data_IF_498824696088
#
_entry.id   IF_498824696088
#
_cell.length_a   1.000
_cell.length_b   1.000
_cell.length_c   1.000
_cell.angle_alpha   90.00
_cell.angle_beta   90.00
_cell.angle_gamma   90.00
#
_symmetry.space_group_name_H-M   'P 1'
#
loop_
_entity.id
_entity.type
_entity.pdbx_description
1 polymer ?
#
# COMPACT_ATOMS: atom_id res chain seq x y z
N UNK A 1 22.68 11.88 6.96
CA UNK A 1 23.43 11.10 6.19
C UNK A 1 25.13 10.97 6.10
N UNK A 2 25.70 12.03 5.89
CA UNK A 2 27.20 12.23 5.91
C UNK A 2 27.71 11.86 7.24
N UNK A 3 26.84 12.62 8.69
CA UNK A 3 27.04 11.48 9.52
C UNK A 3 27.18 10.35 9.83
N UNK A 4 26.33 9.38 9.32
CA UNK A 4 27.04 7.98 9.65
C UNK A 4 28.42 7.34 8.00
N UNK A 5 29.10 8.88 7.30
CA UNK A 5 29.80 7.13 6.33
C UNK A 5 29.19 6.99 5.38
N UNK A 6 28.02 6.45 5.22
CA UNK A 6 27.11 5.86 4.52
C UNK A 6 26.89 6.65 2.75
N UNK A 7 26.78 5.65 2.10
CA UNK A 7 26.61 5.98 0.33
C UNK A 7 25.05 5.72 0.17
N UNK A 8 24.71 6.39 -0.76
CA UNK A 8 23.76 6.33 -1.46
C UNK A 8 22.64 4.69 -1.84
N UNK A 9 23.34 4.07 -1.95
CA UNK A 9 22.94 2.69 -1.66
C UNK A 9 22.36 1.76 -0.60
N UNK A 10 23.57 2.47 0.53
CA UNK A 10 23.16 2.26 1.89
C UNK A 10 21.84 2.80 2.31
N UNK A 11 21.73 4.21 2.07
CA UNK A 11 20.28 4.73 2.39
C UNK A 11 19.18 3.92 1.79
N UNK A 12 19.17 3.74 0.58
CA UNK A 12 18.25 3.09 -0.21
C UNK A 12 17.75 1.33 0.66
N UNK A 13 18.64 0.99 1.10
CA UNK A 13 18.56 -0.12 2.07
C UNK A 13 17.20 -0.29 3.49
N UNK A 14 17.11 1.56 3.74
CA UNK A 14 16.41 1.87 5.00
C UNK A 14 15.11 1.24 4.50
N UNK A 15 14.66 1.64 2.84
CA UNK A 15 13.45 1.53 2.54
C UNK A 15 13.04 0.10 2.17
N UNK A 16 14.32 -0.64 1.19
CA UNK A 16 14.11 -2.04 1.03
C UNK A 16 13.68 -2.76 2.27
N UNK A 17 14.35 -2.31 3.25
CA UNK A 17 14.07 -3.52 4.95
C UNK A 17 12.70 -3.27 5.23
N UNK A 18 12.37 -2.46 5.27
CA UNK A 18 10.74 -1.58 5.68
C UNK A 18 9.98 -2.29 4.05
N UNK A 19 10.42 -1.99 3.15
CA UNK A 19 9.24 -3.13 2.18
C UNK A 19 9.04 -4.45 2.58
N UNK A 20 10.21 -5.34 2.40
CA UNK A 20 10.92 -6.68 2.53
C UNK A 20 9.68 -7.14 3.64
N UNK A 21 10.30 -6.59 4.96
CA UNK A 21 9.46 -7.04 6.28
C UNK A 21 7.98 -6.71 5.47
N UNK A 22 7.57 -5.39 4.89
CA UNK A 22 6.17 -5.37 5.39
C UNK A 22 5.05 -6.11 4.44
N UNK A 23 5.88 -6.80 3.44
CA UNK A 23 5.75 -7.57 2.49
C UNK A 23 5.64 -9.80 2.54
N UNK A 24 6.33 -9.54 3.48
CA UNK A 24 5.94 -10.90 4.85
C UNK A 24 4.64 -10.99 5.52
N UNK A 25 4.35 -9.75 6.24
CA UNK A 25 3.62 -9.49 7.26
C UNK A 25 2.32 -9.28 6.64
N UNK A 26 2.41 -8.71 5.83
CA UNK A 26 0.69 -8.49 5.04
C UNK A 26 0.01 -10.30 4.93
N UNK A 27 0.61 -10.71 3.93
CA UNK A 27 -0.53 -12.47 4.10
C UNK A 27 -0.39 -12.76 5.27
N UNK A 28 0.69 -12.62 6.40
CA UNK A 28 0.55 -13.17 7.61
C UNK A 28 -0.41 -13.02 8.32
N UNK A 29 -0.87 -10.87 7.85
CA UNK A 29 -1.77 -10.47 8.90
C UNK A 29 -3.06 -11.70 9.11
N UNK A 30 -3.82 -12.26 7.92
CA UNK A 30 -4.86 -13.45 8.46
C UNK A 30 -4.78 -14.48 9.22
N UNK A 31 -3.97 -15.07 9.33
CA UNK A 31 -3.52 -15.90 10.17
C UNK A 31 -3.38 -15.17 11.70
N UNK A 32 -2.74 -14.14 11.71
CA UNK A 32 -2.39 -13.75 12.69
C UNK A 32 -4.02 -12.88 13.54
N UNK A 33 -4.77 -12.91 12.22
CA UNK A 33 -6.17 -12.01 13.13
C UNK A 33 -7.05 -12.68 13.46
N UNK A 34 -6.81 -14.30 13.17
CA UNK A 34 -7.74 -15.81 13.36
C UNK A 34 -6.78 -16.32 14.56
N UNK A 35 -5.99 -15.85 14.91
CA UNK A 35 -5.23 -16.91 15.85
C UNK A 35 -5.47 -15.96 17.21
N UNK A 36 -4.69 -14.61 16.97
CA UNK A 36 -4.80 -13.74 18.27
C UNK A 36 -5.72 -13.03 18.13
N UNK A 37 -6.00 -12.11 19.42
CA UNK A 37 -7.66 -11.25 19.73
C UNK A 37 -6.85 -10.31 18.78
N UNK A 38 -8.06 -9.64 18.58
CA UNK A 38 -7.88 -7.69 17.77
C UNK A 38 -7.23 -7.14 18.41
N UNK A 39 -7.71 -7.11 20.13
CA UNK A 39 -7.05 -5.99 21.02
C UNK A 39 -5.46 -6.40 20.78
N UNK A 40 -5.17 -7.38 20.78
CA UNK A 40 -3.55 -7.71 21.41
C UNK A 40 -2.77 -7.16 19.99
N UNK A 41 -3.23 -7.74 19.01
CA UNK A 41 -2.74 -7.72 17.86
C UNK A 41 -2.71 -6.15 17.38
N UNK A 42 -3.27 -5.14 17.23
CA UNK A 42 -3.56 -3.82 17.26
C UNK A 42 -2.50 -3.05 18.55
N UNK A 43 -2.61 -3.67 19.20
CA UNK A 43 -1.59 -3.02 20.36
C UNK A 43 -0.25 -3.24 20.81
N UNK A 44 0.22 -4.61 20.17
CA UNK A 44 1.45 -5.00 19.43
C UNK A 44 1.80 -4.46 18.11
N UNK A 45 1.31 -4.29 17.08
CA UNK A 45 1.70 -3.50 16.26
C UNK A 45 1.89 -1.86 15.88
N UNK A 46 1.05 -1.14 17.28
CA UNK A 46 1.38 0.09 17.70
C UNK A 46 2.36 0.32 18.64
N UNK A 47 2.78 -0.88 19.27
CA UNK A 47 4.32 -1.06 20.53
C UNK A 47 5.56 -1.13 19.18
N UNK A 48 5.24 -1.91 17.88
CA UNK A 48 6.19 -2.28 17.79
C UNK A 48 6.68 -1.28 16.70
N UNK A 49 5.29 -0.22 16.19
CA UNK A 49 5.66 1.23 15.37
C UNK A 49 6.00 2.32 16.59
N UNK A 50 6.23 2.24 17.86
CA UNK A 50 6.25 3.22 18.89
C UNK A 50 7.93 2.72 19.46
N UNK A 51 8.35 1.69 19.69
CA UNK A 51 9.45 0.81 19.67
C UNK A 51 10.43 1.02 18.75
N UNK A 52 9.86 0.82 17.39
CA UNK A 52 11.10 1.36 16.23
C UNK A 52 11.50 2.90 15.85
N UNK A 53 10.03 3.25 16.28
CA UNK A 53 10.12 5.14 16.40
C UNK A 53 11.12 5.59 17.22
N UNK A 54 11.02 5.42 18.41
CA UNK A 54 12.23 5.63 19.17
C UNK A 54 13.83 5.09 19.05
N UNK A 55 13.79 3.95 18.72
CA UNK A 55 15.00 3.26 18.20
C UNK A 55 15.44 4.03 17.16
N UNK A 56 14.95 4.70 16.03
CA UNK A 56 14.92 5.43 15.04
C UNK A 56 15.49 6.84 15.18
N UNK A 57 15.07 7.48 16.22
CA UNK A 57 15.43 9.11 16.66
C UNK A 57 16.61 8.87 17.37
N UNK A 58 16.81 7.88 18.26
CA UNK A 58 17.83 7.61 18.91
C UNK A 58 19.32 6.56 18.45
N UNK A 59 19.24 6.57 17.05
CA UNK A 59 20.27 5.57 16.57
C UNK A 59 21.20 6.10 16.54
N UNK A 60 22.18 5.53 16.94
CA UNK A 60 24.03 6.48 16.67
C UNK A 60 24.56 5.63 15.34
N UNK A 61 23.69 4.55 15.27
CA UNK A 61 25.03 3.82 13.86
C UNK A 61 23.50 3.38 13.03
N UNK A 62 24.06 3.73 11.83
CA UNK A 62 23.12 3.33 10.42
C UNK A 62 22.44 1.68 10.36
N UNK A 63 23.13 0.68 11.07
CA UNK A 63 22.76 -1.08 11.26
C UNK A 63 21.88 -0.62 12.35
N UNK A 64 21.59 0.00 13.72
CA UNK A 64 20.54 0.69 14.94
C UNK A 64 19.05 1.37 13.83
N UNK A 65 19.53 1.91 12.89
CA UNK A 65 18.39 2.76 11.89
C UNK A 65 17.45 1.61 10.96
N UNK A 66 18.56 0.93 10.40
CA UNK A 66 18.24 -0.58 9.93
C UNK A 66 16.97 -1.10 10.53
N UNK A 67 17.60 -1.47 11.53
CA UNK A 67 16.75 -2.18 12.74
C UNK A 67 15.50 -1.82 13.40
N UNK A 68 15.65 -0.69 13.35
CA UNK A 68 14.51 0.35 13.89
C UNK A 68 13.33 0.65 12.38
N UNK A 69 13.91 0.41 11.61
CA UNK A 69 12.78 0.15 10.06
C UNK A 69 11.93 -0.97 10.00
N UNK A 70 13.04 -2.16 10.10
CA UNK A 70 12.20 -3.42 10.44
C UNK A 70 11.18 -3.80 11.50
N UNK A 71 12.02 -3.00 12.79
CA UNK A 71 10.59 -3.33 14.11
C UNK A 71 9.13 -1.97 13.46
N UNK A 72 9.43 -0.61 12.81
CA UNK A 72 8.48 -0.46 12.38
C UNK A 72 7.58 -1.06 11.26
N UNK A 73 8.13 -1.73 10.53
CA UNK A 73 7.84 -2.53 8.98
C UNK A 73 6.73 -3.39 9.98
N UNK A 74 7.56 -4.09 11.11
CA UNK A 74 6.52 -4.96 11.86
C UNK A 74 4.63 -4.77 12.36
N UNK A 75 5.26 -3.39 12.31
CA UNK A 75 4.17 -3.10 12.85
C UNK A 75 3.10 -2.96 12.19
N UNK A 76 3.93 -1.84 11.18
CA UNK A 76 3.03 -1.47 9.69
C UNK A 76 2.01 -2.44 8.81
N UNK A 77 3.14 -3.32 8.65
CA UNK A 77 2.24 -4.73 7.82
C UNK A 77 1.15 -5.49 8.68
N UNK A 78 1.25 -5.14 10.09
CA UNK A 78 -0.16 -6.12 10.47
C UNK A 78 -1.40 -4.59 10.70
N UNK A 79 -1.02 -3.73 10.88
CA UNK A 79 -2.12 -3.01 11.23
C UNK A 79 -3.21 -2.48 10.25
N UNK A 80 -2.29 -2.59 8.90
CA UNK A 80 -2.93 -1.83 7.78
C UNK A 80 -4.08 -2.99 7.27
N UNK A 81 -4.10 -4.16 6.60
CA UNK A 81 -4.96 -5.68 6.19
C UNK A 81 -6.08 -5.50 7.66
N UNK A 82 -5.39 -5.38 8.95
CA UNK A 82 -6.44 -5.56 10.89
C UNK A 82 -7.20 -4.51 10.36
N UNK A 83 -7.02 -3.47 10.14
CA UNK A 83 -7.91 -2.01 10.12
C UNK A 83 -8.79 -2.14 9.51
N UNK A 84 -8.53 -3.15 8.10
CA UNK A 84 -9.70 -3.12 7.35
C UNK A 84 -10.55 -4.02 7.33
N UNK A 85 -10.13 -5.12 8.00
CA UNK A 85 -10.60 -6.75 8.44
C UNK A 85 -11.65 -6.03 9.91
N UNK A 86 -10.89 -4.69 10.56
CA UNK A 86 -11.83 -4.68 11.47
C UNK A 86 -13.38 -3.51 11.48
N UNK A 87 -12.71 -2.72 10.72
CA UNK A 87 -14.11 -2.01 9.87
C UNK A 87 -15.16 -2.50 9.29
N UNK A 88 -14.37 -3.49 8.15
CA UNK A 88 -15.93 -4.47 7.82
C UNK A 88 -16.64 -5.56 9.03
N UNK A 89 -16.11 -5.28 9.92
CA UNK A 89 -16.40 -6.44 11.14
C UNK A 89 -17.33 -5.94 11.69
N UNK A 90 -17.24 -4.06 12.29
CA UNK A 90 -17.58 -3.33 12.98
C UNK A 90 -18.86 -2.69 12.57
N UNK A 91 -18.31 -2.29 11.34
CA UNK A 91 -19.37 -1.34 10.47
C UNK A 91 -20.60 -1.75 9.86
N UNK A 92 -21.99 -1.88 9.99
CA UNK A 92 -23.07 -2.63 9.03
C UNK A 92 -22.97 -2.28 7.54
N UNK A 93 -23.24 -2.93 7.06
CA UNK A 93 -23.31 -2.84 5.54
C UNK A 93 -23.01 -2.18 4.42
N UNK A 94 -24.48 -0.82 5.22
CA UNK A 94 -24.68 -0.23 4.12
C UNK A 94 -23.74 1.32 4.69
N UNK A 95 -22.55 1.08 5.85
CA UNK A 95 -21.87 1.86 6.12
C UNK A 95 -20.03 1.52 5.94
N UNK A 96 -20.01 0.44 5.38
CA UNK A 96 -18.67 0.03 5.25
C UNK A 96 -18.28 0.76 4.30
N UNK A 97 -18.81 1.43 3.05
CA UNK A 97 -18.07 1.96 1.91
C UNK A 97 -17.75 3.54 2.90
N UNK A 98 -18.07 4.13 3.45
CA UNK A 98 -18.09 5.06 4.16
C UNK A 98 -16.66 5.24 4.93
N UNK A 99 -16.64 3.67 5.56
CA UNK A 99 -15.68 3.44 6.61
C UNK A 99 -14.65 2.93 5.53
N UNK A 100 -14.22 2.14 4.58
CA UNK A 100 -13.58 2.46 3.77
C UNK A 100 -13.02 3.27 3.15
N UNK A 101 -14.07 4.28 2.64
CA UNK A 101 -13.50 5.72 2.03
C UNK A 101 -12.51 6.29 3.10
N UNK A 102 -13.04 6.67 3.99
CA UNK A 102 -12.29 7.45 5.13
C UNK A 102 -11.06 6.40 5.11
N UNK A 103 -10.78 5.37 5.26
CA UNK A 103 -9.52 4.29 5.74
C UNK A 103 -8.37 4.89 3.93
N UNK A 104 -9.56 4.91 3.01
CA UNK A 104 -8.41 5.40 2.05
C UNK A 104 -8.21 7.04 1.73
N UNK A 105 -8.76 7.57 2.47
CA UNK A 105 -8.31 9.10 2.15
C UNK A 105 -7.36 9.15 3.25
N UNK A 106 -7.10 8.31 4.44
CA UNK A 106 -6.05 8.57 5.36
C UNK A 106 -4.85 7.78 4.64
N UNK A 107 -4.70 6.25 3.97
CA UNK A 107 -3.46 5.98 3.32
C UNK A 107 -3.35 6.76 1.98
N UNK A 108 -4.19 7.41 0.93
CA UNK A 108 -3.51 8.21 0.08
C UNK A 108 -3.16 9.50 0.27
N UNK A 109 -4.27 10.43 1.44
CA UNK A 109 -3.39 11.77 1.98
C UNK A 109 -2.09 12.02 2.54
N UNK A 110 -1.89 11.04 3.63
CA UNK A 110 -0.65 10.64 4.35
C UNK A 110 0.86 10.99 3.62
N UNK A 111 0.65 9.62 2.94
CA UNK A 111 2.26 9.36 1.66
C UNK A 111 2.26 10.36 0.89
N UNK A 112 1.21 11.17 0.25
CA UNK A 112 1.29 12.37 -0.26
C UNK A 112 1.42 13.82 0.43
N UNK A 113 1.28 13.99 1.89
CA UNK A 113 1.98 14.95 2.24
C UNK A 113 3.27 14.93 3.12
N UNK A 114 3.33 13.61 3.21
CA UNK A 114 4.99 12.82 3.74
C UNK A 114 6.01 13.98 3.81
N UNK A 115 6.35 14.35 2.60
CA UNK A 115 6.93 14.67 2.25
C UNK A 115 7.37 16.27 2.44
N UNK A 116 5.87 17.28 2.25
CA UNK A 116 6.04 18.52 2.27
C UNK A 116 6.16 18.23 3.80
N UNK A 117 5.49 17.43 4.91
CA UNK A 117 5.75 17.81 6.33
C UNK A 117 7.22 17.42 6.92
N UNK A 118 7.90 16.29 5.98
CA UNK A 118 9.25 15.98 6.51
C UNK A 118 10.04 16.73 5.60
N UNK A 119 10.05 17.26 5.07
CA UNK A 119 11.14 18.47 4.07
C UNK A 119 10.82 19.46 4.79
N UNK A 120 9.82 20.43 5.64
CA UNK A 120 9.64 21.56 6.35
C UNK A 120 10.08 20.65 7.96
N UNK A 121 9.88 20.12 8.38
CA UNK A 121 10.83 19.82 9.71
C UNK A 121 12.10 19.32 9.79
N UNK A 122 12.67 18.55 8.63
CA UNK A 122 14.26 18.90 8.49
C UNK A 122 15.16 20.40 7.83
N UNK A 123 13.87 21.14 7.77
CA UNK A 123 14.42 22.81 6.96
C UNK A 123 14.52 23.34 8.46
N UNK A 124 13.79 22.87 9.45
CA UNK A 124 13.84 23.72 10.56
C UNK A 124 15.09 22.55 12.06
N UNK A 125 14.35 21.79 11.72
CA UNK A 125 15.25 20.79 12.38
C UNK A 125 16.08 19.70 11.93
N UNK A 126 16.40 18.81 13.12
CA UNK A 126 17.04 17.73 12.41
C UNK A 126 16.29 16.47 11.72
N UNK A 127 17.25 15.42 10.87
CA UNK A 127 16.09 14.30 10.39
C UNK A 127 15.83 13.47 11.59
N UNK A 128 16.30 13.62 12.62
CA UNK A 128 16.12 12.77 13.82
C UNK A 128 14.28 12.91 14.53
N UNK A 129 14.65 14.08 14.42
CA UNK A 129 13.30 15.01 14.78
C UNK A 129 12.20 14.77 14.40
N UNK A 130 12.42 13.81 12.83
CA UNK A 130 10.78 13.16 12.41
C UNK A 130 10.35 11.98 13.17
N UNK A 131 11.32 10.99 13.68
CA UNK A 131 10.93 10.31 14.72
C UNK A 131 10.24 10.66 16.17
N UNK A 132 10.82 11.92 16.49
CA UNK A 132 10.12 12.58 17.53
C UNK A 132 9.29 13.24 17.72
N UNK A 133 8.88 13.67 16.22
CA UNK A 133 7.42 14.08 16.01
C UNK A 133 5.82 13.33 15.89
N UNK A 134 6.49 12.42 15.48
CA UNK A 134 5.11 11.20 15.01
C UNK A 134 5.48 10.65 16.40
N UNK A 135 6.21 9.95 16.93
CA UNK A 135 6.20 9.46 18.60
C UNK A 135 5.01 9.57 19.39
N UNK A 136 4.75 11.26 19.94
CA UNK A 136 3.17 11.43 20.79
C UNK A 136 2.50 11.29 19.81
N UNK A 137 1.96 11.18 18.63
CA UNK A 137 0.80 10.50 17.98
C UNK A 137 0.80 9.03 18.01
N UNK A 138 1.54 8.41 17.56
CA UNK A 138 1.74 6.67 18.10
C UNK A 138 1.73 6.49 19.60
N UNK A 139 2.18 7.31 20.19
CA UNK A 139 2.08 6.72 22.10
C UNK A 139 0.40 7.48 22.07
N UNK A 140 -0.18 8.43 21.50
CA UNK A 140 -1.73 8.42 22.12
C UNK A 140 -2.46 7.63 21.55
N UNK A 141 -2.31 7.27 19.86
CA UNK A 141 -3.33 6.00 19.44
C UNK A 141 -2.85 4.66 20.50
N UNK A 142 -1.45 4.25 20.66
CA UNK A 142 -1.69 3.00 21.50
C UNK A 142 -2.27 2.99 22.58
N UNK A 143 -1.93 4.27 23.45
CA UNK A 143 -2.82 4.66 25.05
C UNK A 143 -4.31 4.58 24.38
N UNK A 144 -4.79 5.13 23.73
CA UNK A 144 -6.21 4.77 23.18
C UNK A 144 -6.73 3.21 22.96
N UNK A 145 -5.97 2.22 21.99
CA UNK A 145 -6.06 1.49 21.93
C UNK A 145 -6.23 0.14 23.19
N UNK A 146 -4.84 0.39 23.87
CA UNK A 146 -5.04 -0.03 25.16
C UNK A 146 -6.38 -0.17 25.81
N UNK A 147 -7.12 0.78 26.30
CA UNK A 147 -8.06 1.29 26.86
C UNK A 147 -9.77 1.24 26.25
N UNK A 148 -9.50 1.07 24.78
CA UNK A 148 -10.94 1.58 24.17
C UNK A 148 -11.28 0.36 23.16
N UNK A 149 -9.95 -0.36 22.74
CA UNK A 149 -9.86 -1.28 21.81
C UNK A 149 -10.53 -2.69 22.17
N UNK A 150 -11.98 -3.79 21.39
CA UNK A 150 -12.31 -4.55 22.25
C UNK A 150 -12.19 -5.62 21.03
N UNK A 151 -12.03 -6.70 20.77
CA UNK A 151 -12.08 -8.47 20.45
C UNK A 151 -13.53 -8.15 19.03
N UNK A 152 -13.02 -8.21 18.56
CA UNK A 152 -14.13 -7.67 17.60
C UNK A 152 -14.88 -9.15 16.65
N UNK A 153 -12.85 -9.34 16.16
CA UNK A 153 -12.75 -10.65 15.23
C UNK A 153 -12.66 -11.92 16.10
N UNK A 154 -13.67 -12.73 15.63
CA UNK A 154 -13.93 -14.35 16.07
C UNK A 154 -12.52 -14.91 16.04
N UNK A 155 -12.19 -15.49 16.98
CA UNK A 155 -10.64 -16.59 16.80
C UNK A 155 -11.26 -17.52 15.99
N UNK A 156 -10.37 -18.17 14.78
CA UNK A 156 -10.57 -19.07 14.15
C UNK A 156 -9.36 -20.62 14.04
N UNK A 157 -9.64 -21.78 13.89
CA UNK A 157 -8.34 -22.54 13.67
C UNK A 157 -7.43 -21.83 12.53
N UNK A 158 -6.64 -21.27 12.41
CA UNK A 158 -6.13 -20.89 11.29
C UNK A 158 -4.36 -22.14 10.66
N UNK A 159 -4.08 -22.51 10.23
CA UNK A 159 -2.86 -23.41 9.65
C UNK A 159 -1.99 -22.49 9.16
N UNK A 160 -0.70 -22.40 9.12
CA UNK A 160 0.18 -21.67 8.87
C UNK A 160 0.73 -22.48 8.13
N UNK A 161 1.33 -22.47 6.65
CA UNK A 161 2.21 -22.76 5.64
C UNK A 161 2.97 -21.86 5.35
N UNK A 162 4.35 -21.74 7.14
CA UNK A 162 5.27 -21.41 6.94
C UNK A 162 6.43 -21.09 5.57
N UNK A 163 6.39 -22.39 5.27
CA UNK A 163 7.12 -22.42 4.11
C UNK A 163 6.71 -21.52 2.70
N UNK A 164 4.98 -21.41 2.34
CA UNK A 164 4.92 -20.74 1.83
C UNK A 164 5.14 -19.08 1.78
N UNK A 165 5.24 -19.09 2.71
CA UNK A 165 5.74 -17.32 3.17
C UNK A 165 7.10 -17.32 3.34
N UNK A 166 8.17 -17.97 3.74
CA UNK A 166 9.47 -17.99 3.61
C UNK A 166 9.76 -18.07 1.94
N UNK A 167 9.08 -18.72 1.03
CA UNK A 167 9.31 -18.61 -0.30
C UNK A 167 8.67 -17.55 -0.77
N UNK A 168 7.53 -16.99 -0.61
CA UNK A 168 6.83 -15.86 -1.40
C UNK A 168 7.71 -14.19 -0.74
N UNK A 169 8.17 -15.06 0.69
CA UNK A 169 9.09 -13.27 1.27
C UNK A 169 10.15 -13.21 0.40
N UNK A 170 10.94 -14.65 0.40
CA UNK A 170 12.57 -14.44 -0.46
C UNK A 170 12.12 -13.99 -2.08
N UNK A 171 11.51 -14.90 -2.75
CA UNK A 171 10.85 -13.77 -4.19
C UNK A 171 10.46 -12.88 -4.44
N UNK A 172 9.97 -12.52 -3.28
CA UNK A 172 9.70 -10.71 -3.76
C UNK A 172 10.74 -9.94 -3.21
N UNK A 173 11.19 -10.51 -2.49
CA UNK A 173 12.53 -9.91 -1.72
C UNK A 173 14.23 -9.67 -2.97
N UNK A 174 14.28 -10.73 -3.61
CA UNK A 174 15.17 -11.03 -4.71
C UNK A 174 14.46 -10.17 -5.82
N UNK A 175 12.95 -10.31 -6.07
CA UNK A 175 12.92 -9.16 -6.84
C UNK A 175 13.13 -7.92 -6.87
N UNK A 176 12.54 -8.07 -6.01
CA UNK A 176 13.08 -5.87 -5.40
C UNK A 176 14.23 -5.82 -5.46
N UNK A 177 15.10 -6.60 -4.59
CA UNK A 177 17.03 -6.47 -4.88
C UNK A 177 17.23 -6.36 -5.88
N UNK A 178 16.81 -7.19 -7.62
CA UNK A 178 17.41 -7.16 -8.64
C UNK A 178 16.83 -5.69 -9.23
N UNK A 179 15.65 -5.82 -8.93
CA UNK A 179 14.94 -4.06 -9.58
C UNK A 179 15.58 -2.80 -8.90
N UNK A 180 16.12 -2.98 -7.50
CA UNK A 180 16.88 -1.33 -6.83
C UNK A 180 18.13 -1.45 -7.92
N UNK A 181 18.62 -2.64 -8.01
CA UNK A 181 20.15 -2.81 -8.50
C UNK A 181 20.23 -2.33 -9.79
N UNK A 182 19.06 -2.46 -10.44
CA UNK A 182 19.14 -1.59 -11.90
C UNK A 182 19.99 -0.31 -12.18
N UNK A 183 19.20 0.69 -11.63
CA UNK A 183 19.69 2.10 -11.78
C UNK A 183 21.12 2.18 -11.24
N UNK A 184 21.84 1.20 -10.54
CA UNK A 184 23.11 1.00 -10.00
C UNK A 184 24.00 0.63 -11.25
N UNK A 185 24.03 -0.54 -11.21
CA UNK A 185 24.43 -1.75 -12.39
C UNK A 185 24.09 -1.79 -13.49
N UNK A 186 22.92 -1.52 -14.26
CA UNK A 186 22.50 -1.64 -15.54
C UNK A 186 21.81 -3.34 -15.57
N UNK A 187 20.55 -3.24 -16.31
CA UNK A 187 19.47 -5.09 -16.45
C UNK A 187 20.85 -5.83 -16.54
N UNK A 188 21.86 -5.85 -17.34
CA UNK A 188 22.24 -7.42 -17.33
C UNK A 188 23.57 -8.07 -17.03
N UNK A 189 23.77 -7.26 -15.53
CA UNK A 189 24.91 -7.47 -14.48
C UNK A 189 24.13 -8.29 -13.58
N UNK A 190 24.68 -9.58 -13.47
CA UNK A 190 25.02 -10.77 -12.33
C UNK A 190 23.82 -10.36 -11.41
N UNK A 191 24.58 -9.09 -10.32
CA UNK A 191 23.59 -8.46 -9.28
C UNK A 191 22.19 -7.97 -9.40
N UNK A 192 21.90 -7.96 -10.63
CA UNK A 192 20.19 -7.27 -10.66
C UNK A 192 19.80 -9.04 -11.64
N UNK A 193 20.04 -9.36 -13.12
CA UNK A 193 19.53 -10.61 -13.48
C UNK A 193 19.90 -11.60 -12.36
N UNK A 194 20.60 -12.24 -11.34
CA UNK A 194 20.44 -13.37 -10.61
C UNK A 194 19.45 -12.84 -9.88
N UNK A 195 19.47 -12.06 -8.92
CA UNK A 195 18.22 -12.08 -7.71
C UNK A 195 17.18 -12.21 -8.63
N UNK A 196 16.53 -11.36 -9.77
CA UNK A 196 15.41 -11.12 -10.56
C UNK A 196 15.32 -12.84 -11.15
N UNK A 197 16.35 -13.24 -11.89
CA UNK A 197 15.62 -15.09 -12.18
C UNK A 197 15.42 -15.69 -10.69
N UNK A 198 16.24 -15.90 -9.47
CA UNK A 198 16.48 -16.79 -8.36
C UNK A 198 14.62 -16.14 -7.82
N UNK A 199 13.91 -15.21 -7.80
CA UNK A 199 12.91 -14.66 -7.36
C UNK A 199 11.79 -14.75 -8.05
N UNK A 200 11.84 -14.69 -9.05
CA UNK A 200 10.97 -15.38 -10.04
C UNK A 200 10.90 -16.42 -10.24
N UNK A 201 11.99 -17.22 -9.66
CA UNK A 201 11.85 -18.76 -9.71
C UNK A 201 11.15 -19.57 -8.34
N UNK A 202 11.64 -18.70 -7.45
CA UNK A 202 10.92 -19.20 -5.91
C UNK A 202 9.27 -18.56 -6.34
N UNK A 203 8.82 -17.63 -6.96
CA UNK A 203 7.47 -17.01 -7.18
C UNK A 203 6.69 -18.17 -8.01
N UNK A 204 7.70 -19.13 -8.59
CA UNK A 204 6.53 -20.36 -9.09
C UNK A 204 6.64 -21.31 -8.35
N UNK A 205 7.28 -21.66 -7.47
CA UNK A 205 7.35 -22.76 -6.90
C UNK A 205 6.36 -22.25 -5.55
N UNK A 206 6.34 -20.78 -4.85
CA UNK A 206 5.09 -20.29 -4.29
C UNK A 206 3.83 -20.36 -4.78
N UNK A 207 3.47 -20.34 -6.15
CA UNK A 207 2.35 -20.31 -7.05
C UNK A 207 2.25 -21.79 -6.87
N UNK A 208 3.10 -23.05 -7.64
CA UNK A 208 2.68 -24.02 -7.65
C UNK A 208 2.12 -24.79 -6.42
N UNK A 209 2.70 -24.62 -5.08
CA UNK A 209 2.49 -24.77 -3.97
C UNK A 209 0.97 -24.47 -3.43
N UNK A 210 1.25 -23.07 -3.79
CA UNK A 210 -0.60 -22.44 -3.32
C UNK A 210 -1.74 -23.37 -4.08
N UNK A 211 -1.37 -23.60 -5.54
CA UNK A 211 -2.15 -24.29 -5.75
C UNK A 211 -2.87 -25.67 -5.34
N UNK A 212 -2.03 -26.17 -5.17
CA UNK A 212 -1.91 -27.53 -4.16
C UNK A 212 -2.17 -27.32 -2.86
N UNK A 213 -2.43 -26.88 -2.17
CA UNK A 213 -3.07 -26.65 -0.85
C UNK A 213 -4.10 -27.02 -0.68
N UNK A 214 -4.84 -27.00 0.07
CA UNK A 214 -5.97 -27.36 0.72
C UNK A 214 -6.79 -25.87 1.13
N UNK A 215 -5.55 -25.18 1.99
CA UNK A 215 -6.00 -24.17 2.70
C UNK A 215 -4.74 -23.00 2.06
N UNK A 216 -5.21 -22.64 0.94
CA UNK A 216 -4.02 -21.68 0.53
C UNK A 216 -4.25 -20.37 1.62
N UNK A 217 -2.98 -19.97 1.41
CA UNK A 217 -2.55 -18.55 1.71
C UNK A 217 -3.37 -17.59 0.71
N UNK A 218 -3.05 -17.64 -0.08
CA UNK A 218 -3.50 -16.88 -1.55
C UNK A 218 -4.30 -17.59 -2.92
N UNK A 219 -5.26 -17.98 -2.95
CA UNK A 219 -6.17 -18.55 -3.75
C UNK A 219 -6.05 -17.88 -5.32
N UNK A 220 -4.83 -18.45 -5.79
CA UNK A 220 -4.22 -18.29 -7.11
C UNK A 220 -5.53 -18.81 -8.02
N UNK A 221 -6.18 -19.66 -7.77
CA UNK A 221 -7.61 -20.23 -8.49
C UNK A 221 -7.80 -19.58 -9.53
N UNK A 222 -8.79 -18.19 -8.89
CA UNK A 222 -8.87 -17.19 -8.89
C UNK A 222 -8.63 -16.51 -10.55
N UNK A 223 -7.13 -16.30 -10.83
CA UNK A 223 -6.44 -16.04 -11.53
C UNK A 223 -6.93 -16.74 -13.25
N UNK A 224 -7.67 -17.58 -12.83
CA UNK A 224 -8.34 -18.49 -13.99
C UNK A 224 -9.46 -18.05 -14.77
N UNK A 225 -10.47 -17.06 -14.24
CA UNK A 225 -11.13 -16.26 -14.54
C UNK A 225 -11.03 -15.19 -15.27
N UNK A 226 -10.89 -14.82 -16.66
CA UNK A 226 -10.81 -14.34 -17.47
C UNK A 226 -10.78 -12.27 -16.83
N UNK A 227 -12.11 -12.31 -16.91
CA UNK A 227 -12.34 -10.86 -16.29
C UNK A 227 -11.43 -10.31 -14.70
N UNK A 228 -11.42 -11.34 -13.94
CA UNK A 228 -10.63 -11.47 -12.44
C UNK A 228 -8.77 -11.07 -12.79
N UNK A 229 -8.65 -11.98 -13.71
CA UNK A 229 -7.06 -11.71 -14.26
C UNK A 229 -6.91 -10.57 -15.27
N UNK A 230 -7.78 -10.10 -15.64
CA UNK A 230 -7.64 -8.53 -16.32
C UNK A 230 -7.73 -7.46 -15.77
N UNK A 231 -8.85 -7.29 -14.87
CA UNK A 231 -8.88 -6.76 -13.67
C UNK A 231 -7.43 -6.52 -12.52
N UNK A 232 -7.09 -7.15 -12.12
CA UNK A 232 -5.80 -7.53 -11.44
C UNK A 232 -4.79 -7.02 -12.23
N UNK A 233 -4.79 -7.47 -13.54
CA UNK A 233 -3.80 -6.84 -14.50
C UNK A 233 -3.83 -4.92 -14.48
N UNK A 234 -5.27 -4.43 -14.83
CA UNK A 234 -5.43 -3.30 -14.88
C UNK A 234 -5.67 -2.98 -13.29
N UNK A 235 -5.46 -3.18 -12.56
CA UNK A 235 -5.43 -2.66 -11.09
C UNK A 235 -3.94 -2.38 -10.75
N UNK A 236 -2.86 -3.08 -11.41
CA UNK A 236 -1.62 -3.48 -11.26
C UNK A 236 -0.69 -2.22 -11.97
N UNK A 237 -1.18 -1.88 -13.08
CA UNK A 237 -0.82 -0.92 -14.05
C UNK A 237 -1.19 0.30 -13.04
N UNK A 238 -2.41 0.57 -12.71
CA UNK A 238 -3.21 2.01 -12.26
C UNK A 238 -2.20 1.91 -10.94
N UNK A 239 -1.56 1.24 -10.20
CA UNK A 239 -1.29 1.57 -8.99
C UNK A 239 0.37 1.90 -9.80
N UNK A 240 0.98 1.27 -10.85
CA UNK A 240 2.35 1.88 -10.93
C UNK A 240 2.21 3.49 -11.26
N UNK A 241 1.17 3.56 -12.25
CA UNK A 241 0.97 5.20 -12.51
C UNK A 241 1.09 5.82 -11.54
N UNK A 242 -0.11 5.79 -10.25
CA UNK A 242 -0.07 6.11 -9.41
C UNK A 242 1.49 6.53 -8.43
N UNK A 243 2.52 5.07 -8.06
CA UNK A 243 3.45 5.47 -7.42
C UNK A 243 4.56 6.15 -8.62
N UNK A 244 4.61 5.83 -9.67
CA UNK A 244 5.25 6.58 -10.29
C UNK A 244 5.23 8.42 -10.61
N UNK A 245 3.95 8.65 -10.41
CA UNK A 245 3.43 10.26 -10.37
C UNK A 245 3.50 10.58 -9.30
N UNK A 246 3.23 9.90 -7.71
CA UNK A 246 3.41 10.37 -6.68
C UNK A 246 4.98 10.59 -6.53
N UNK A 247 5.79 9.41 -6.52
CA UNK A 247 7.77 9.60 -7.13
C UNK A 247 8.12 10.61 -7.58
N UNK A 248 7.82 11.05 -9.06
CA UNK A 248 8.22 11.83 -9.96
C UNK A 248 7.64 13.19 -10.00
N UNK A 249 6.36 14.12 -9.59
CA UNK A 249 6.37 14.84 -9.72
C UNK A 249 6.35 15.93 -8.42
N UNK A 250 6.79 15.39 -7.30
CA UNK A 250 7.52 16.25 -6.31
C UNK A 250 9.28 16.20 -6.65
N UNK A 251 9.89 15.85 -7.14
CA UNK A 251 11.07 15.48 -7.47
C UNK A 251 11.36 16.49 -8.66
N UNK A 252 10.41 16.33 -9.69
CA UNK A 252 10.43 17.58 -10.66
C UNK A 252 9.92 18.89 -10.10
N UNK A 253 8.87 19.11 -9.23
CA UNK A 253 8.88 20.28 -8.99
C UNK A 253 9.64 20.97 -8.02
N UNK A 254 10.51 20.14 -7.04
CA UNK A 254 11.74 20.40 -6.26
C UNK A 254 13.18 20.54 -7.33
N UNK A 255 13.55 19.61 -7.92
CA UNK A 255 14.66 19.90 -8.21
C UNK A 255 14.61 20.31 -9.79
N UNK A 256 13.61 20.53 -10.58
CA UNK A 256 13.88 21.25 -11.84
C UNK A 256 12.96 22.71 -12.01
N UNK A 257 11.61 22.33 -11.05
CA UNK A 257 11.31 23.94 -11.07
C UNK A 257 11.38 24.57 -9.92
N UNK A 258 12.94 24.25 -9.00
CA UNK A 258 13.18 24.89 -7.86
C UNK A 258 12.25 24.90 -6.78
N UNK A 259 11.32 24.64 -6.19
CA UNK A 259 10.26 24.82 -5.44
C UNK A 259 10.70 24.53 -4.04
N UNK A 260 9.92 25.17 -2.63
CA UNK A 260 10.85 24.40 -1.51
C UNK A 260 10.17 23.10 -1.45
N UNK A 261 10.66 22.11 -0.79
CA UNK A 261 10.04 20.68 -0.53
C UNK A 261 8.96 20.87 0.31
N UNK A 262 8.11 21.75 0.90
CA UNK A 262 7.05 22.26 1.53
C UNK A 262 6.12 22.29 0.53
N UNK A 263 6.33 22.98 -0.85
CA UNK A 263 5.29 23.40 -1.82
C UNK A 263 4.86 22.11 -2.71
N UNK A 264 6.29 21.56 -3.05
CA UNK A 264 6.69 20.12 -3.94
C UNK A 264 5.80 19.23 -3.21
N UNK A 265 6.03 19.08 -2.28
CA UNK A 265 5.17 17.73 -1.70
C UNK A 265 3.46 18.13 -1.79
N UNK A 266 2.75 19.29 -1.41
CA UNK A 266 1.46 20.04 -0.97
C UNK A 266 0.87 20.01 -2.38
N UNK A 267 1.66 20.37 -3.69
CA UNK A 267 1.32 19.46 -4.95
C UNK A 267 -0.10 18.61 -5.20
N UNK A 268 0.47 17.76 -4.24
CA UNK A 268 -0.62 16.56 -4.30
C UNK A 268 -1.68 16.17 -3.21
N UNK A 269 -1.58 17.33 -2.42
CA UNK A 269 -2.65 16.96 -0.91
C UNK A 269 -4.11 16.70 -2.19
N UNK A 270 -4.18 18.20 -2.69
CA UNK A 270 -5.39 18.41 -3.60
C UNK A 270 -6.07 17.38 -4.43
N UNK A 271 -5.15 16.45 -5.17
CA UNK A 271 -5.27 15.15 -6.13
C UNK A 271 -5.34 14.46 -5.33
N UNK A 272 -5.74 14.01 -4.00
CA UNK A 272 -5.43 12.86 -3.00
C UNK A 272 -6.64 13.23 -2.23
N UNK A 273 -6.79 13.89 -2.31
CA UNK A 273 -8.48 14.31 -1.23
C UNK A 273 -9.83 14.58 -2.49
N UNK A 274 -9.32 14.69 -3.84
CA UNK A 274 -10.23 14.77 -5.16
C UNK A 274 -10.63 13.00 -5.17
N UNK A 275 -9.48 12.12 -4.83
CA UNK A 275 -9.52 10.84 -5.25
C UNK A 275 -10.61 10.40 -4.13
N UNK A 276 -10.65 10.72 -3.08
CA UNK A 276 -11.17 10.36 -1.81
C UNK A 276 -12.32 10.47 -2.47
N UNK A 277 -13.11 11.72 -2.97
CA UNK A 277 -14.67 12.03 -3.49
C UNK A 277 -15.28 11.19 -4.47
N UNK A 278 -13.86 11.27 -5.31
CA UNK A 278 -13.96 10.56 -6.77
C UNK A 278 -14.43 8.54 -6.57
N UNK A 279 -13.90 8.49 -5.73
CA UNK A 279 -13.82 7.03 -4.91
C UNK A 279 -15.32 6.59 -4.57
N UNK A 280 -15.80 7.64 -4.02
CA UNK A 280 -17.12 7.21 -3.60
C UNK A 280 -18.32 7.39 -4.49
N UNK A 281 -17.78 8.54 -5.23
CA UNK A 281 -19.02 8.70 -6.81
C UNK A 281 -18.33 7.81 -7.45
N UNK A 282 -17.04 7.32 -7.75
CA UNK A 282 -17.35 6.13 -8.55
C UNK A 282 -18.19 5.08 -8.08
N UNK A 283 -18.04 4.54 -6.97
CA UNK A 283 -18.76 3.80 -6.60
C UNK A 283 -20.50 3.77 -6.90
N UNK A 284 -21.11 4.81 -6.83
CA UNK A 284 -22.08 4.97 -6.73
C UNK A 284 -22.68 5.28 -8.90
N UNK A 285 -21.44 5.56 -9.65
CA UNK A 285 -21.35 5.35 -10.83
C UNK A 285 -21.22 3.70 -11.35
N UNK A 286 -20.06 3.12 -10.82
CA UNK A 286 -20.54 1.86 -11.14
C UNK A 286 -22.05 0.70 -11.07
N UNK A 287 -22.63 1.17 -10.03
CA UNK A 287 -23.70 0.62 -9.73
C UNK A 287 -24.39 0.78 -10.91
N UNK A 288 -24.10 2.20 -11.57
CA UNK A 288 -25.54 2.65 -12.77
C UNK A 288 -24.81 2.30 -14.17
N UNK A 289 -23.80 2.38 -14.30
CA UNK A 289 -23.31 2.16 -15.64
C UNK A 289 -22.22 1.03 -15.92
N UNK A 290 -22.39 0.36 -14.79
CA UNK A 290 -21.42 -1.11 -14.80
C UNK A 290 -19.72 -0.44 -14.90
N UNK A 291 -18.89 -1.71 -14.38
CA UNK A 291 -17.64 -1.01 -14.43
C UNK A 291 -16.83 -1.16 -15.06
N UNK A 292 -17.14 -1.83 -16.60
CA UNK A 292 -16.10 -1.29 -18.36
C UNK A 292 -16.40 -0.50 -18.17
N UNK A 293 -17.59 0.76 -18.66
CA UNK A 293 -17.65 1.70 -18.85
C UNK A 293 -17.09 3.09 -17.87
N UNK A 294 -17.24 2.69 -16.78
CA UNK A 294 -16.61 3.34 -15.93
C UNK A 294 -15.20 3.68 -16.01
N UNK A 295 -14.44 2.53 -15.86
CA UNK A 295 -13.29 2.24 -16.00
C UNK A 295 -12.43 2.53 -17.32
N UNK A 296 -13.57 2.53 -18.43
CA UNK A 296 -12.71 3.17 -19.99
C UNK A 296 -12.54 4.46 -19.48
N UNK A 297 -13.60 5.29 -18.84
CA UNK A 297 -13.73 7.18 -18.64
C UNK A 297 -12.46 7.17 -17.89
N UNK A 298 -12.32 6.46 -16.67
CA UNK A 298 -11.12 6.75 -16.27
C UNK A 298 -9.49 6.37 -16.90
N UNK A 299 -9.48 5.46 -17.32
CA UNK A 299 -7.88 5.53 -17.95
C UNK A 299 -8.22 6.50 -18.88
N UNK A 300 -8.92 7.02 -19.61
CA UNK A 300 -9.35 8.33 -20.59
C UNK A 300 -8.59 9.44 -20.00
N UNK A 301 -8.97 9.41 -18.62
CA UNK A 301 -9.21 10.66 -17.78
C UNK A 301 -7.01 10.99 -17.32
N UNK A 302 -6.78 9.57 -17.04
CA UNK A 302 -5.35 9.64 -16.72
C UNK A 302 -4.55 9.50 -17.60
N UNK A 303 -4.73 9.22 -19.29
CA UNK A 303 -4.70 8.97 -20.11
C UNK A 303 -3.93 10.79 -20.39
N UNK A 304 -5.19 11.18 -20.52
CA UNK A 304 -5.37 12.94 -20.73
C UNK A 304 -4.45 13.66 -20.15
N UNK A 305 -4.37 13.44 -18.96
CA UNK A 305 -3.60 14.20 -17.53
C UNK A 305 -2.02 13.65 -18.05
N UNK A 306 -2.00 12.04 -18.11
CA UNK A 306 -0.44 12.10 -18.48
C UNK A 306 0.08 12.95 -19.83
N UNK A 307 -0.89 13.33 -20.61
CA UNK A 307 -0.58 13.66 -22.11
C UNK A 307 -0.68 15.66 -21.46
N UNK A 308 -0.74 16.09 -20.65
CA UNK A 308 -1.16 17.41 -20.43
C UNK A 308 -0.30 17.74 -19.03
N UNK A 309 0.45 16.64 -18.43
CA UNK A 309 1.78 16.84 -18.02
C UNK A 309 3.03 16.86 -18.60
N UNK A 310 3.27 16.32 -19.57
CA UNK A 310 3.99 16.57 -20.84
C UNK A 310 4.38 17.49 -21.56
N UNK A 311 3.43 18.18 -21.77
CA UNK A 311 3.88 19.82 -21.64
C UNK A 311 3.99 21.06 -20.67
N UNK A 312 4.40 20.23 -19.40
CA UNK A 312 5.04 21.32 -18.06
C UNK A 312 6.61 21.53 -18.79
N UNK A 313 6.55 22.56 -18.85
CA UNK A 313 8.17 22.92 -19.14
C UNK A 313 8.91 23.01 -17.86
N UNK A 314 10.27 23.62 -17.80
CA UNK A 314 11.50 24.47 -16.72
C UNK A 314 10.21 25.86 -16.09
N UNK A 315 9.58 26.64 -17.38
CA UNK A 315 8.79 27.62 -16.37
C UNK A 315 8.01 27.74 -15.96
N UNK A 316 7.43 26.46 -15.83
CA UNK A 316 5.85 26.47 -15.40
C UNK A 316 5.47 26.29 -14.43
N UNK A 317 4.43 27.10 -13.57
CA UNK A 317 3.48 27.00 -12.44
C UNK A 317 3.89 25.38 -12.05
N UNK A 318 3.88 25.81 -10.27
CA UNK A 318 4.02 24.67 -9.75
C UNK A 318 2.88 23.69 -9.36
N UNK A 319 1.27 24.77 -9.54
CA UNK A 319 0.05 25.05 -9.70
C UNK A 319 -0.61 24.47 -10.60
N UNK A 320 0.00 24.44 -11.91
CA UNK A 320 -0.33 23.58 -13.17
C UNK A 320 0.07 22.06 -12.96
N UNK A 321 1.28 21.93 -12.33
CA UNK A 321 1.35 20.26 -12.11
C UNK A 321 0.81 19.85 -11.02
N UNK A 322 0.12 20.23 -10.10
CA UNK A 322 -1.19 20.33 -9.37
C UNK A 322 -2.22 20.16 -10.11
N UNK A 323 -2.72 20.82 -11.02
CA UNK A 323 -4.06 20.81 -11.79
C UNK A 323 -4.14 19.38 -12.28
N UNK A 324 -3.15 19.31 -12.88
CA UNK A 324 -2.60 18.03 -13.95
C UNK A 324 -2.49 16.73 -13.46
N UNK A 325 -1.92 16.73 -11.95
CA UNK A 325 -2.51 15.74 -10.52
C UNK A 325 -3.68 15.66 -10.16
N UNK A 326 -4.08 16.63 -9.85
CA UNK A 326 -5.85 16.14 -9.85
C UNK A 326 -6.65 15.88 -10.68
N UNK A 327 -6.35 16.19 -12.04
CA UNK A 327 -7.19 15.04 -13.31
C UNK A 327 -6.80 13.76 -13.43
N UNK A 328 -5.08 13.56 -12.83
CA UNK A 328 -4.95 12.07 -12.95
C UNK A 328 -5.65 11.26 -12.02
N UNK A 329 -5.85 12.23 -10.39
CA UNK A 329 -6.42 11.91 -9.53
C UNK A 329 -7.91 11.38 -9.70
N UNK A 330 -8.67 11.89 -10.78
CA UNK A 330 -10.05 11.73 -11.00
C UNK A 330 -9.92 9.99 -11.82
N UNK A 331 -8.90 10.57 -12.78
CA UNK A 331 -9.00 8.92 -13.63
C UNK A 331 -8.72 8.08 -12.67
N UNK A 332 -7.54 7.93 -12.14
CA UNK A 332 -7.27 6.84 -11.06
C UNK A 332 -8.29 6.59 -10.20
N UNK A 333 -9.26 7.48 -9.48
CA UNK A 333 -10.30 7.00 -8.74
C UNK A 333 -11.59 6.38 -9.06
N UNK A 334 -11.76 7.04 -10.75
CA UNK A 334 -12.82 6.03 -11.22
C UNK A 334 -12.18 5.16 -11.92
N UNK A 335 -11.08 4.55 -11.65
CA UNK A 335 -10.39 3.25 -12.31
C UNK A 335 -10.44 2.19 -11.28
N UNK A 336 -9.91 2.53 -10.00
CA UNK A 336 -9.31 1.51 -8.73
C UNK A 336 -10.44 1.02 -8.35
N UNK A 337 -11.77 1.35 -7.79
CA UNK A 337 -12.42 1.03 -7.33
C UNK A 337 -13.67 0.05 -8.19
N UNK A 338 -13.83 0.66 -9.56
CA UNK A 338 -14.79 -0.64 -10.22
C UNK A 338 -13.66 -1.25 -10.48
N UNK A 339 -13.02 -1.45 -10.74
CA UNK A 339 -11.39 -2.42 -11.14
C UNK A 339 -11.70 -3.63 -9.89
N UNK A 340 -11.60 -3.15 -8.32
CA UNK A 340 -11.78 -4.06 -7.84
C UNK A 340 -13.09 -4.91 -7.19
N UNK A 341 -14.59 -4.11 -7.66
CA UNK A 341 -15.78 -4.47 -7.57
C UNK A 341 -15.93 -5.46 -8.97
N UNK A 342 -15.47 -5.04 -9.68
CA UNK A 342 -15.58 -6.09 -11.07
C UNK A 342 -14.62 -7.57 -10.70
N UNK A 343 -13.59 -7.75 -10.08
CA UNK A 343 -12.76 -8.48 -9.66
C UNK A 343 -13.37 -9.46 -8.87
N UNK A 344 -14.25 -8.46 -7.56
CA UNK A 344 -14.93 -9.90 -6.98
C UNK A 344 -16.25 -9.89 -7.38
N UNK A 345 -16.47 -9.45 -7.88
CA UNK A 345 -18.28 -9.81 -8.43
C UNK A 345 -18.01 -11.15 -10.13
N UNK A 346 -16.95 -11.05 -10.27
CA UNK A 346 -16.14 -11.85 -11.18
C UNK A 346 -16.05 -13.69 -10.35
N UNK A 347 -15.76 -13.83 -9.26
CA UNK A 347 -15.67 -14.98 -8.38
C UNK A 347 -17.46 -15.58 -7.76
N UNK A 348 -17.01 -16.57 -7.71
CA UNK A 348 -18.38 -17.46 -7.26
C UNK A 348 -18.20 -17.63 -5.73
N UNK A 349 -19.20 -17.83 -5.20
CA UNK A 349 -19.73 -17.09 -3.67
C UNK A 349 -18.57 -18.29 -2.55
N UNK A 350 -18.49 -19.03 -3.44
CA UNK A 350 -17.33 -20.34 -2.96
C UNK A 350 -16.01 -20.30 -2.91
N UNK A 351 -15.77 -18.99 -3.84
CA UNK A 351 -14.39 -19.03 -4.10
C UNK A 351 -13.43 -17.79 -2.57
N UNK A 352 -14.87 -17.08 -1.67
CA UNK A 352 -14.18 -16.06 -1.19
C UNK A 352 -14.20 -16.54 -0.13
N UNK A 353 -12.97 -16.50 0.67
CA UNK A 353 -12.33 -17.80 1.45
C UNK A 353 -13.10 -17.57 2.95
N UNK A 354 -13.99 -16.03 2.96
CA UNK A 354 -14.24 -15.61 4.47
C UNK A 354 -15.50 -14.89 4.61
N UNK A 355 -16.28 -15.34 3.59
CA UNK A 355 -17.98 -14.74 3.37
C UNK A 355 -18.86 -16.05 2.73
N UNK A 356 -19.64 -16.57 3.64
CA UNK A 356 -21.39 -17.20 3.55
C UNK A 356 -21.35 -18.15 3.78
N UNK A 357 -20.80 -18.90 5.17
CA UNK A 357 -21.65 -20.04 5.59
C UNK A 357 -22.57 -19.49 6.80
N UNK A 358 -23.90 -18.58 5.94
CA UNK A 358 -24.76 -18.48 6.86
C UNK A 358 -25.86 -17.70 5.92
N UNK A 359 -26.65 -17.87 5.31
CA UNK A 359 -28.00 -17.80 4.20
C UNK A 359 -28.10 -16.64 3.40
N UNK A 360 -28.84 -16.96 2.24
CA UNK A 360 -30.39 -17.24 1.76
C UNK A 360 -30.20 -18.24 0.30
N UNK A 361 -31.20 -19.44 0.23
CA UNK A 361 -31.15 -19.68 -0.65
C UNK A 361 -32.34 -19.14 -1.35
N UNK A 362 -31.86 -17.88 -2.32
CA UNK A 362 -32.63 -17.08 -3.14
C UNK A 362 -33.68 -18.47 -3.96
N UNK A 363 -34.81 -18.89 -3.44
CA UNK A 363 -35.93 -19.63 -4.23
C UNK A 363 -36.11 -18.80 -4.80
N UNK A 364 -36.49 -19.59 -6.21
CA UNK A 364 -37.62 -19.48 -7.11
C UNK A 364 -38.44 -17.88 -6.74
N UNK A 365 -38.32 -16.77 -7.95
CA UNK A 365 -39.31 -16.43 -7.90
C UNK A 365 -39.34 -15.99 -9.53
N UNK A 366 -40.11 -16.30 -10.73
CA UNK A 366 -39.96 -16.40 -11.96
C UNK A 366 -40.74 -15.30 -12.29
#
# INVERSE_FOLDING_TARGET
>A
MEEYGVNATQVQWLTTAFLLTTIVLIPMSGYLSNRFSTKALVVFALGCLAAGTVLGGASAQFGTLVLSRVIQAVGAGIILPLVQTILLTVFPYERRGFAMGLLGAVINVAPASAPSISGMIIDVFDWRSLHWVILPLIIITLVAAVFTMKDVIKKQAARLDVLSIIVSALGFSLLILGMSNISVYGFTHLLVAGPIVAGALALVVFVRRQINLDMPVLNLMLLKNSTFRLAMILVFLNMMLLLSAETILPMFAQDVLGTTAFLSGFILVPGTILLSVITIISGNLYDRYGGKKISLIGFSFTLLSLVLLNTVGMDSSPYWVMFHFCFFMIGFGLTLMPLVTVSMNALDDEDIPHGRHSSIRFGNLG
#
